data_IF_148259556568
#
_entry.id   IF_148259556568
#
_cell.length_a   1.000
_cell.length_b   1.000
_cell.length_c   1.000
_cell.angle_alpha   90.00
_cell.angle_beta   90.00
_cell.angle_gamma   90.00
#
_symmetry.space_group_name_H-M   'P 1'
#
loop_
_entity.id
_entity.type
_entity.pdbx_description
1 polymer ?
#
# COMPACT_ATOMS: atom_id res chain seq x y z
N UNK A 1 2.08 -27.34 -3.56
CA UNK A 1 3.53 -26.26 -3.54
C UNK A 1 4.65 -26.58 -3.09
N UNK A 2 5.44 -26.81 -3.65
CA UNK A 2 6.96 -26.59 -2.63
C UNK A 2 7.11 -25.05 -1.71
N UNK A 3 7.43 -25.16 -0.67
CA UNK A 3 7.64 -24.24 -0.25
C UNK A 3 9.25 -23.17 -0.50
N UNK A 4 8.95 -22.52 -1.77
CA UNK A 4 10.02 -22.13 -2.22
C UNK A 4 9.75 -20.63 -1.17
N UNK A 5 10.77 -20.90 -0.37
CA UNK A 5 11.37 -19.75 0.60
C UNK A 5 12.02 -18.58 0.07
N UNK A 6 11.31 -17.88 -0.59
CA UNK A 6 11.82 -16.49 -1.27
C UNK A 6 11.67 -15.65 -0.17
N UNK A 7 13.06 -15.66 0.37
CA UNK A 7 12.93 -14.21 0.93
C UNK A 7 13.84 -13.32 0.63
N UNK A 8 14.52 -13.37 -0.42
CA UNK A 8 15.48 -12.42 -0.91
C UNK A 8 15.27 -12.68 -2.48
N UNK A 9 15.90 -11.76 -3.18
CA UNK A 9 15.93 -11.12 -4.47
C UNK A 9 16.05 -11.72 -5.76
N UNK A 10 17.25 -12.81 -5.10
CA UNK A 10 18.18 -13.52 -6.15
C UNK A 10 16.96 -14.99 -6.24
N UNK A 11 16.53 -15.30 -5.13
CA UNK A 11 15.84 -16.54 -4.89
C UNK A 11 14.10 -16.22 -5.67
N UNK A 12 13.49 -14.87 -5.71
CA UNK A 12 12.81 -14.68 -6.66
C UNK A 12 12.96 -14.67 -8.17
N UNK A 13 14.37 -14.34 -8.51
CA UNK A 13 14.46 -14.41 -10.25
C UNK A 13 14.64 -15.73 -10.51
N UNK A 14 15.21 -16.78 -9.69
CA UNK A 14 15.78 -17.94 -10.01
C UNK A 14 14.67 -18.57 -10.37
N UNK A 15 13.13 -18.31 -9.19
CA UNK A 15 12.12 -18.99 -9.52
C UNK A 15 10.46 -18.72 -9.94
N UNK A 16 10.65 -17.91 -10.14
CA UNK A 16 9.63 -16.79 -10.39
C UNK A 16 8.73 -17.62 -11.62
N UNK A 17 9.54 -18.25 -12.36
CA UNK A 17 8.96 -18.83 -14.02
C UNK A 17 8.26 -19.93 -13.67
N UNK A 18 8.60 -20.65 -12.48
CA UNK A 18 8.25 -22.13 -11.75
C UNK A 18 7.18 -21.87 -11.37
N UNK A 19 6.13 -21.07 -11.21
CA UNK A 19 4.98 -20.16 -10.74
C UNK A 19 3.78 -20.32 -11.52
N UNK A 20 3.51 -22.18 -11.93
CA UNK A 20 2.39 -22.80 -13.10
C UNK A 20 1.39 -22.38 -12.78
N UNK A 21 0.55 -21.88 -11.11
CA UNK A 21 -0.75 -21.24 -10.81
C UNK A 21 -0.77 -20.34 -11.30
N UNK A 22 0.35 -18.92 -11.28
CA UNK A 22 0.28 -17.82 -11.22
C UNK A 22 -0.16 -17.42 -12.94
N UNK A 23 0.67 -18.20 -13.57
CA UNK A 23 0.51 -18.40 -15.25
C UNK A 23 -0.47 -18.59 -15.56
N UNK A 24 -1.05 -19.40 -15.14
CA UNK A 24 -2.37 -20.34 -15.71
C UNK A 24 -3.65 -19.40 -15.13
N UNK A 25 -3.40 -18.60 -14.15
CA UNK A 25 -4.48 -18.19 -13.83
C UNK A 25 -4.27 -16.43 -13.99
N UNK A 26 -3.22 -15.70 -14.88
CA UNK A 26 -3.26 -14.74 -15.76
C UNK A 26 -3.44 -15.04 -17.24
N UNK A 27 -3.33 -16.15 -17.56
CA UNK A 27 -4.10 -16.75 -18.91
C UNK A 27 -5.19 -16.90 -18.78
N UNK A 28 -6.17 -17.09 -17.71
CA UNK A 28 -7.46 -17.78 -17.61
C UNK A 28 -8.32 -16.15 -17.73
N UNK A 29 -7.27 -14.97 -16.86
CA UNK A 29 -8.22 -13.99 -16.73
C UNK A 29 -8.27 -13.26 -18.18
N UNK A 30 -6.90 -13.65 -18.88
CA UNK A 30 -6.70 -12.72 -20.11
C UNK A 30 -7.64 -13.15 -20.97
N UNK A 31 -8.06 -14.65 -21.20
CA UNK A 31 -9.01 -15.44 -22.11
C UNK A 31 -10.28 -14.84 -22.14
N UNK A 32 -10.85 -14.16 -20.36
CA UNK A 32 -11.70 -13.55 -20.81
C UNK A 32 -12.23 -11.73 -20.89
N UNK A 33 -11.26 -11.30 -21.57
CA UNK A 33 -10.85 -10.00 -22.50
C UNK A 33 -11.71 -9.39 -22.98
N UNK A 34 -13.22 -10.44 -23.47
CA UNK A 34 -14.59 -9.84 -24.52
C UNK A 34 -15.50 -9.13 -23.60
N UNK A 35 -14.97 -9.72 -21.81
CA UNK A 35 -15.95 -9.10 -21.06
C UNK A 35 -15.68 -7.59 -20.92
N UNK A 36 -14.40 -7.43 -21.20
CA UNK A 36 -14.26 -5.76 -20.88
C UNK A 36 -14.06 -4.83 -22.30
N UNK A 37 -13.04 -6.17 -23.76
CA UNK A 37 -12.81 -5.30 -24.68
C UNK A 37 -13.03 -6.07 -25.53
N UNK A 38 -13.13 -5.27 -27.34
CA UNK A 38 -12.90 -5.60 -28.58
C UNK A 38 -11.56 -6.19 -28.89
N UNK A 39 -10.46 -5.67 -27.87
CA UNK A 39 -9.20 -5.60 -28.94
C UNK A 39 -9.10 -7.07 -29.11
N UNK A 40 -7.93 -6.96 -29.91
CA UNK A 40 -7.14 -8.73 -30.47
C UNK A 40 -6.07 -8.96 -29.03
N UNK A 41 -5.33 -7.40 -28.73
CA UNK A 41 -4.59 -7.60 -27.48
C UNK A 41 -5.30 -8.03 -26.44
N UNK A 42 -4.82 -8.99 -25.36
CA UNK A 42 -5.41 -9.46 -24.78
C UNK A 42 -5.53 -8.08 -23.33
N UNK A 43 -7.00 -8.17 -22.63
CA UNK A 43 -7.36 -7.23 -21.89
C UNK A 43 -6.84 -7.56 -20.29
N UNK A 44 -6.06 -6.85 -19.43
CA UNK A 44 -5.85 -7.16 -18.07
C UNK A 44 -5.91 -6.02 -17.21
N UNK A 45 -6.96 -5.96 -15.75
CA UNK A 45 -6.90 -5.06 -15.22
C UNK A 45 -5.26 -5.07 -14.27
N UNK A 46 -4.92 -3.96 -13.99
CA UNK A 46 -3.91 -3.64 -13.36
C UNK A 46 -4.05 -4.33 -12.17
N UNK A 47 -4.91 -4.25 -11.09
CA UNK A 47 -5.02 -4.51 -10.31
C UNK A 47 -5.90 -5.79 -9.80
N UNK A 48 -6.40 -6.39 -10.80
CA UNK A 48 -6.25 -8.25 -10.94
C UNK A 48 -4.36 -8.53 -11.10
N UNK A 49 -3.86 -7.94 -11.92
CA UNK A 49 -2.34 -8.33 -11.34
C UNK A 49 -1.44 -8.86 -10.59
N UNK A 50 -2.17 -7.65 -9.83
CA UNK A 50 -1.46 -7.20 -8.61
C UNK A 50 -1.75 -8.18 -7.76
N UNK A 51 -2.79 -8.12 -7.72
CA UNK A 51 -4.19 -9.27 -6.62
C UNK A 51 -3.72 -10.64 -7.09
N UNK A 52 -3.34 -11.35 -8.12
CA UNK A 52 -2.95 -12.53 -8.73
C UNK A 52 -1.31 -12.62 -8.17
N UNK A 53 -0.59 -11.94 -8.69
CA UNK A 53 0.80 -11.65 -8.12
C UNK A 53 0.77 -11.96 -6.56
N UNK A 54 0.27 -10.82 -5.93
CA UNK A 54 0.12 -11.55 -4.36
C UNK A 54 -0.14 -12.78 -3.78
N UNK A 55 -1.84 -13.14 -4.71
CA UNK A 55 -2.01 -14.62 -3.87
C UNK A 55 -1.41 -15.56 -4.45
N UNK A 56 -0.10 -15.73 -5.68
CA UNK A 56 0.54 -16.95 -6.09
C UNK A 56 1.73 -17.15 -5.39
N UNK A 57 1.95 -15.59 -5.28
CA UNK A 57 3.63 -15.85 -4.50
C UNK A 57 3.60 -15.35 -3.37
N UNK A 58 2.69 -15.56 -2.42
CA UNK A 58 2.19 -15.07 -1.90
C UNK A 58 3.01 -13.95 -0.85
N UNK A 59 2.90 -12.48 -1.79
CA UNK A 59 3.40 -11.81 -1.59
C UNK A 59 2.40 -10.76 -0.56
N UNK A 60 2.82 -9.79 0.65
CA UNK A 60 2.06 -8.85 1.03
C UNK A 60 1.37 -7.84 -0.22
N UNK A 61 0.41 -7.56 -0.14
CA UNK A 61 0.09 -6.35 -0.91
C UNK A 61 -0.53 -5.01 -0.78
N UNK A 62 0.74 -4.01 -1.16
CA UNK A 62 1.03 -2.81 -0.25
C UNK A 62 0.31 -1.84 -1.77
N UNK A 63 -0.27 -2.19 -2.54
CA UNK A 63 -1.06 -1.61 -3.48
C UNK A 63 -2.09 -0.29 -2.73
N UNK A 64 -2.47 -0.56 -1.75
CA UNK A 64 -3.46 0.47 -1.41
C UNK A 64 -2.93 1.24 -0.15
N UNK A 65 -1.51 0.80 0.34
CA UNK A 65 -0.98 1.59 1.28
C UNK A 65 0.10 3.16 0.76
N UNK A 66 -0.51 3.20 -0.67
CA UNK A 66 0.25 4.91 -1.60
C UNK A 66 2.02 4.34 -1.16
N UNK A 67 2.60 3.70 -1.27
CA UNK A 67 3.92 3.35 -1.23
C UNK A 67 4.62 3.42 -2.63
N UNK A 68 5.85 3.17 -2.83
CA UNK A 68 6.14 3.34 -4.04
C UNK A 68 6.08 1.79 -4.72
N UNK A 69 5.66 0.87 -3.48
CA UNK A 69 5.45 -0.78 -4.02
C UNK A 69 4.62 -1.20 -4.20
N UNK A 70 3.99 -2.30 -4.92
CA UNK A 70 2.68 -2.55 -5.52
C UNK A 70 2.46 -4.21 -4.31
N UNK A 71 3.33 -4.62 -4.41
CA UNK A 71 3.81 -5.64 -3.61
C UNK A 71 5.13 -5.72 -2.63
N UNK A 72 5.01 -6.65 -1.62
CA UNK A 72 6.29 -7.08 -0.92
C UNK A 72 6.40 -8.89 -0.56
N UNK A 73 7.75 -9.24 -0.81
CA UNK A 73 7.95 -10.54 -1.03
C UNK A 73 9.44 -10.71 0.86
N UNK A 74 9.15 -10.92 1.96
CA UNK A 74 9.74 -10.46 2.76
C UNK A 74 10.36 -8.93 2.33
N UNK A 75 12.19 -8.94 2.53
CA UNK A 75 12.46 -7.28 2.53
C UNK A 75 12.73 -7.43 0.60
N UNK A 76 11.76 -7.49 -0.18
CA UNK A 76 11.80 -7.29 -1.67
C UNK A 76 10.79 -6.64 -1.65
N UNK A 77 11.05 -5.36 -2.11
CA UNK A 77 10.22 -4.22 -2.81
C UNK A 77 9.59 -4.64 -4.08
N UNK A 78 8.06 -4.88 -4.69
CA UNK A 78 8.08 -5.42 -6.03
C UNK A 78 7.15 -4.36 -6.48
N UNK A 79 7.27 -3.59 -7.39
CA UNK A 79 6.69 -2.69 -8.42
C UNK A 79 5.82 -3.48 -9.83
N UNK A 80 4.80 -3.62 -9.68
CA UNK A 80 3.81 -4.20 -10.74
C UNK A 80 3.37 -3.69 -11.61
N UNK A 81 3.22 -4.01 -12.83
CA UNK A 81 3.10 -3.14 -14.01
C UNK A 81 2.50 -3.85 -15.22
N UNK A 82 1.33 -3.76 -15.83
CA UNK A 82 0.61 -4.48 -16.65
C UNK A 82 0.55 -2.57 -17.69
N UNK A 83 0.96 -3.11 -19.04
CA UNK A 83 0.70 -2.78 -20.27
C UNK A 83 0.69 -3.34 -21.59
N UNK A 84 0.40 -2.38 -22.66
CA UNK A 84 0.76 -2.87 -24.03
C UNK A 84 1.88 -2.66 -24.13
N UNK A 85 2.52 -3.94 -25.00
CA UNK A 85 3.85 -4.18 -25.53
C UNK A 85 3.76 -3.15 -27.54
N UNK A 86 3.81 -2.56 -27.33
CA UNK A 86 3.99 -2.29 -29.34
C UNK A 86 5.06 -3.04 -29.77
N UNK A 87 4.57 -2.79 -30.63
CA UNK A 87 5.77 -4.06 -32.16
C UNK A 87 7.13 -3.29 -31.87
N UNK A 88 7.81 -2.88 -31.01
CA UNK A 88 9.22 -2.38 -30.69
C UNK A 88 9.61 -3.20 -29.26
N UNK A 89 8.80 -4.03 -28.41
CA UNK A 89 8.74 -4.68 -27.57
C UNK A 89 9.13 -3.85 -26.74
N UNK A 90 9.24 -2.06 -26.52
CA UNK A 90 9.38 -1.19 -25.81
C UNK A 90 7.84 -0.96 -24.99
N UNK A 91 7.82 -0.07 -24.02
CA UNK A 91 6.96 0.78 -23.39
C UNK A 91 7.31 2.39 -22.48
N UNK A 92 7.09 3.00 -22.67
CA UNK A 92 7.40 4.31 -21.67
C UNK A 92 5.86 4.40 -20.93
N UNK A 93 6.06 4.14 -19.63
CA UNK A 93 4.80 3.75 -18.70
C UNK A 93 5.35 4.67 -17.20
N UNK A 94 4.43 5.81 -16.85
CA UNK A 94 4.42 5.78 -15.37
C UNK A 94 4.84 5.57 -14.58
N UNK A 95 6.10 5.81 -13.47
CA UNK A 95 6.74 5.52 -12.89
C UNK A 95 6.38 6.22 -11.54
N UNK A 96 5.77 7.89 -11.13
CA UNK A 96 5.62 7.98 -10.07
C UNK A 96 5.09 9.59 -10.38
N UNK A 97 4.47 9.86 -9.73
CA UNK A 97 3.08 11.28 -9.70
C UNK A 97 3.29 12.42 -9.14
N UNK A 98 3.35 13.75 -8.67
CA UNK A 98 4.02 14.33 -8.03
C UNK A 98 3.07 15.63 -7.90
N UNK A 99 1.20 15.38 -8.05
CA UNK A 99 0.25 16.29 -7.71
C UNK A 99 0.89 17.60 -6.72
N UNK A 100 1.02 16.86 -5.56
CA UNK A 100 1.11 16.96 -3.96
C UNK A 100 2.47 18.15 -4.26
N UNK A 101 3.60 18.10 -5.21
CA UNK A 101 4.57 18.10 -5.26
C UNK A 101 4.49 19.37 -6.45
N UNK A 102 3.24 19.47 -7.45
CA UNK A 102 3.49 20.58 -8.21
C UNK A 102 4.58 21.92 -8.15
N UNK A 103 3.36 22.38 -7.41
CA UNK A 103 3.81 23.73 -6.87
C UNK A 103 6.05 24.04 -6.51
N UNK A 104 6.33 23.05 -5.83
CA UNK A 104 7.55 23.12 -5.92
C UNK A 104 8.44 22.75 -7.15
N UNK A 105 7.65 22.12 -8.37
CA UNK A 105 8.33 22.08 -9.48
C UNK A 105 7.69 22.86 -10.67
N UNK A 106 6.78 23.88 -10.16
CA UNK A 106 6.50 24.66 -10.88
C UNK A 106 7.50 25.90 -10.93
N UNK A 107 7.87 26.56 -12.82
CA UNK A 107 9.07 27.73 -12.26
C UNK A 107 10.40 27.07 -12.81
N UNK A 108 10.61 25.50 -12.32
CA UNK A 108 12.12 24.49 -12.74
C UNK A 108 11.56 24.22 -13.87
N UNK A 109 12.83 24.40 -14.49
CA UNK A 109 13.35 24.20 -16.15
C UNK A 109 14.61 23.04 -16.17
N UNK A 110 14.76 22.62 -17.33
CA UNK A 110 15.78 22.10 -17.88
C UNK A 110 16.62 21.05 -16.59
N UNK A 111 18.01 20.94 -16.10
CA UNK A 111 18.52 20.09 -15.43
C UNK A 111 17.92 20.69 -13.88
N UNK A 112 17.41 21.58 -13.40
CA UNK A 112 17.38 21.66 -12.51
C UNK A 112 15.97 20.83 -12.12
N UNK A 113 15.00 20.57 -13.09
CA UNK A 113 13.69 19.97 -13.09
C UNK A 113 14.02 18.57 -13.13
N UNK A 114 14.80 18.26 -14.00
CA UNK A 114 15.29 16.98 -13.88
C UNK A 114 15.80 15.94 -12.68
N UNK A 115 16.56 17.01 -12.03
CA UNK A 115 17.36 16.73 -10.71
C UNK A 115 16.29 16.90 -9.71
N UNK A 116 15.49 18.18 -9.64
CA UNK A 116 14.32 17.91 -8.39
C UNK A 116 13.47 16.60 -8.77
N UNK A 117 12.82 16.48 -9.90
CA UNK A 117 12.25 15.17 -10.15
C UNK A 117 13.04 13.90 -9.71
N UNK A 118 14.00 14.10 -9.82
CA UNK A 118 14.77 12.52 -9.66
C UNK A 118 14.90 12.21 -8.04
N UNK A 119 15.20 13.67 -7.24
CA UNK A 119 15.27 13.93 -5.78
C UNK A 119 13.83 12.96 -5.13
N UNK A 120 12.78 14.01 -5.67
CA UNK A 120 11.27 13.41 -5.06
C UNK A 120 11.29 12.17 -5.27
N UNK A 121 11.91 11.15 -6.68
CA UNK A 121 11.93 9.72 -6.49
C UNK A 121 12.15 8.73 -5.99
N UNK A 122 13.51 9.16 -5.62
CA UNK A 122 14.39 8.52 -4.65
C UNK A 122 13.81 8.57 -3.01
N UNK A 123 13.40 9.77 -2.60
CA UNK A 123 12.92 10.50 -1.54
C UNK A 123 11.76 8.97 -1.31
N UNK A 124 10.72 9.34 -2.33
CA UNK A 124 9.41 8.25 -1.93
C UNK A 124 9.98 6.62 -2.29
N UNK A 125 10.61 6.49 -2.60
CA UNK A 125 11.37 4.88 -2.89
C UNK A 125 12.36 4.97 -1.36
N UNK A 126 13.25 5.70 -0.71
CA UNK A 126 13.77 5.17 0.67
C UNK A 126 12.62 5.53 1.70
N UNK A 127 11.47 6.32 1.85
CA UNK A 127 10.83 6.47 2.40
C UNK A 127 9.71 5.52 2.59
N UNK A 128 9.68 4.52 1.32
CA UNK A 128 9.05 3.26 1.37
C UNK A 128 9.86 1.88 2.35
N UNK A 129 10.79 2.28 1.53
CA UNK A 129 12.06 1.42 2.38
C UNK A 129 12.15 1.35 3.65
N UNK A 130 12.41 2.52 4.39
CA UNK A 130 12.34 2.69 5.78
C UNK A 130 10.68 2.16 6.21
N UNK A 131 9.62 2.79 5.77
CA UNK A 131 8.82 2.25 6.32
C UNK A 131 8.15 0.61 6.34
N UNK A 132 8.67 -0.03 5.51
CA UNK A 132 8.20 -1.11 5.03
C UNK A 132 9.46 -2.53 5.01
N UNK A 133 10.72 -1.92 5.38
CA UNK A 133 11.78 -2.67 5.71
C UNK A 133 12.83 -3.34 4.46
N UNK A 134 12.26 -2.67 2.90
CA UNK A 134 12.43 -3.06 1.71
C UNK A 134 14.28 -2.66 1.55
N UNK A 135 14.92 -4.07 1.26
CA UNK A 135 16.42 -3.88 0.70
C UNK A 135 16.70 -3.71 -0.25
N UNK A 136 15.26 -4.74 -0.73
CA UNK A 136 15.62 -4.83 -2.84
C UNK A 136 14.38 -4.75 -3.41
N UNK A 137 14.80 -4.41 -4.28
CA UNK A 137 13.47 -4.26 -5.21
C UNK A 137 13.85 -4.23 -6.66
N UNK A 138 12.37 -4.63 -7.64
CA UNK A 138 12.06 -5.56 -8.59
C UNK A 138 11.17 -4.90 -9.17
N UNK A 139 10.82 -4.41 -10.21
CA UNK A 139 10.10 -4.36 -11.03
C UNK A 139 9.47 -5.76 -11.45
N UNK A 140 8.08 -6.29 -11.67
CA UNK A 140 7.65 -6.81 -12.11
C UNK A 140 6.73 -6.82 -13.21
N UNK A 141 6.57 -7.40 -14.70
CA UNK A 141 6.11 -6.48 -15.25
C UNK A 141 4.96 -7.92 -16.19
N UNK A 142 3.66 -7.41 -16.54
CA UNK A 142 3.03 -8.14 -17.88
C UNK A 142 2.75 -7.45 -18.72
N UNK A 143 3.50 -7.69 -19.95
CA UNK A 143 3.16 -6.72 -21.03
C UNK A 143 1.95 -7.71 -21.87
N UNK A 144 1.12 -6.79 -22.67
CA UNK A 144 0.01 -7.34 -23.25
C UNK A 144 0.47 -7.47 -24.88
N UNK A 145 0.22 -8.32 -25.62
CA UNK A 145 0.82 -8.31 -26.69
C UNK A 145 -0.27 -9.20 -27.86
N UNK A 146 -0.88 -9.14 -28.92
CA UNK A 146 -1.46 -9.59 -29.41
C UNK A 146 -1.33 -11.19 -29.90
N UNK A 147 -2.54 -12.07 -29.14
CA UNK A 147 -2.08 -13.62 -29.26
C UNK A 147 -1.24 -14.17 -27.69
N UNK A 148 -0.59 -13.31 -26.72
CA UNK A 148 0.23 -13.57 -25.68
C UNK A 148 0.05 -12.83 -24.33
N UNK A 149 0.23 -13.12 -23.36
CA UNK A 149 1.42 -12.06 -22.44
C UNK A 149 2.71 -12.93 -22.40
N UNK A 150 3.24 -11.17 -22.33
CA UNK A 150 5.08 -11.44 -21.90
C UNK A 150 5.28 -10.82 -20.57
N UNK A 151 5.44 -11.91 -19.64
CA UNK A 151 5.84 -11.52 -18.41
C UNK A 151 7.55 -11.43 -18.31
N UNK A 152 7.85 -10.51 -17.65
CA UNK A 152 9.36 -10.15 -17.38
C UNK A 152 9.93 -9.13 -16.17
N UNK A 153 10.59 -9.58 -16.03
CA UNK A 153 11.77 -8.89 -14.56
C UNK A 153 12.66 -7.56 -14.87
N UNK A 154 12.42 -6.71 -14.06
CA UNK A 154 13.72 -5.01 -14.68
C UNK A 154 13.89 -4.30 -13.70
N UNK A 155 15.23 -3.76 -12.85
CA UNK A 155 15.78 -3.38 -11.83
C UNK A 155 14.31 -2.16 -11.74
N UNK A 156 14.28 -1.97 -10.01
CA UNK A 156 13.43 -0.85 -9.69
C UNK A 156 14.58 -0.08 -9.14
N UNK A 157 15.45 0.58 -9.84
CA UNK A 157 16.46 1.34 -9.49
C UNK A 157 15.92 2.90 -8.84
N UNK A 158 17.16 3.50 -7.80
CA UNK A 158 16.59 4.97 -7.82
C UNK A 158 17.25 5.53 -9.21
N UNK A 159 17.16 6.89 -9.38
CA UNK A 159 17.55 7.67 -9.89
C UNK A 159 18.80 8.29 -10.17
N UNK A 160 20.05 7.54 -11.05
CA UNK A 160 21.06 8.38 -11.01
C UNK A 160 21.21 9.90 -10.64
N UNK A 161 21.27 10.68 -9.98
CA UNK A 161 21.53 11.95 -9.73
C UNK A 161 22.60 12.54 -10.39
N UNK A 162 23.78 11.78 -10.08
CA UNK A 162 25.12 12.22 -11.01
C UNK A 162 25.23 12.22 -12.39
N UNK A 163 25.14 11.42 -12.53
CA UNK A 163 25.09 10.67 -13.98
C UNK A 163 24.16 10.94 -14.59
N UNK A 164 23.14 12.28 -14.26
CA UNK A 164 22.09 13.06 -15.48
C UNK A 164 22.20 13.57 -16.81
N UNK A 165 21.75 13.00 -17.77
CA UNK A 165 21.81 13.70 -18.78
C UNK A 165 20.62 14.20 -19.29
N UNK A 166 20.65 15.80 -19.65
CA UNK A 166 19.11 16.53 -20.75
C UNK A 166 19.43 15.66 -22.06
N UNK A 167 18.10 15.43 -22.48
CA UNK A 167 17.77 15.26 -24.02
C UNK A 167 17.64 16.32 -24.37
N UNK A 168 16.01 16.74 -23.77
CA UNK A 168 15.25 18.20 -24.18
C UNK A 168 14.37 18.40 -23.02
N UNK A 169 14.10 19.58 -23.25
CA UNK A 169 12.72 20.32 -21.89
C UNK A 169 11.99 21.46 -23.01
N UNK A 170 10.68 20.61 -23.13
CA UNK A 170 9.76 21.76 -24.11
C UNK A 170 8.84 21.85 -23.02
N UNK A 171 7.61 23.19 -23.66
CA UNK A 171 6.38 23.36 -22.90
C UNK A 171 5.62 21.74 -22.08
N UNK A 172 5.55 20.93 -22.96
CA UNK A 172 4.81 19.97 -22.01
C UNK A 172 5.64 18.96 -21.70
N UNK A 173 6.75 18.47 -21.85
CA UNK A 173 7.76 17.64 -21.13
C UNK A 173 9.45 18.02 -21.14
N UNK A 174 9.60 17.40 -20.27
CA UNK A 174 11.22 17.19 -19.89
C UNK A 174 11.55 15.98 -20.13
N UNK A 175 12.60 15.16 -20.61
CA UNK A 175 13.46 14.10 -21.01
C UNK A 175 14.44 13.90 -20.81
N UNK A 176 15.02 13.34 -19.83
CA UNK A 176 16.58 13.13 -19.20
C UNK A 176 16.87 11.60 -19.09
N UNK A 177 17.92 11.07 -19.24
CA UNK A 177 18.44 9.66 -18.71
C UNK A 177 19.58 9.78 -17.56
N UNK A 178 20.13 8.59 -17.04
CA UNK A 178 21.20 8.59 -15.89
C UNK A 178 21.72 7.49 -16.26
N UNK A 179 22.35 7.47 -17.82
CA UNK A 179 22.95 5.92 -18.03
C UNK A 179 22.37 4.52 -18.35
N UNK A 180 21.56 4.36 -16.77
CA UNK A 180 21.23 3.07 -17.22
C UNK A 180 19.26 2.95 -17.69
N UNK A 181 18.60 4.23 -17.48
CA UNK A 181 17.47 4.30 -17.78
C UNK A 181 17.51 6.26 -18.12
N UNK A 182 16.11 6.06 -19.43
CA UNK A 182 15.48 6.85 -19.83
C UNK A 182 13.93 7.24 -19.59
N UNK A 183 13.79 8.41 -19.13
CA UNK A 183 13.12 8.97 -18.36
C UNK A 183 11.57 10.02 -18.99
N UNK A 184 10.81 10.27 -18.90
CA UNK A 184 10.12 11.22 -19.30
C UNK A 184 9.19 11.91 -18.28
N UNK A 185 9.75 13.27 -18.32
CA UNK A 185 8.26 13.93 -17.05
C UNK A 185 6.97 14.49 -17.90
N UNK A 186 6.23 14.31 -17.83
CA UNK A 186 4.79 14.77 -18.13
C UNK A 186 4.69 16.53 -17.19
N UNK A 187 4.83 17.74 -17.89
CA UNK A 187 4.68 18.63 -16.88
C UNK A 187 2.97 19.11 -17.01
N UNK A 188 2.49 18.91 -17.36
CA UNK A 188 0.26 19.02 -17.38
C UNK A 188 0.22 18.24 -16.20
N UNK A 189 0.50 16.54 -16.03
CA UNK A 189 0.14 16.04 -15.69
C UNK A 189 1.03 14.68 -14.27
N UNK A 190 2.14 16.27 -14.30
CA UNK A 190 2.98 15.98 -13.10
C UNK A 190 3.56 14.40 -13.10
N UNK A 191 3.92 14.00 -14.08
CA UNK A 191 4.06 12.24 -14.00
C UNK A 191 5.23 12.04 -14.38
N UNK A 192 6.37 11.45 -14.25
CA UNK A 192 7.19 10.70 -14.67
C UNK A 192 7.32 9.49 -14.78
N UNK A 193 7.15 9.26 -16.11
CA UNK A 193 7.60 8.26 -16.73
C UNK A 193 8.91 7.35 -17.58
N UNK A 194 8.98 6.02 -17.25
CA UNK A 194 10.28 5.93 -17.47
C UNK A 194 10.29 4.79 -19.17
N UNK A 195 11.00 4.59 -19.56
CA UNK A 195 11.15 3.89 -21.26
C UNK A 195 11.69 2.04 -20.33
N UNK A 196 10.48 1.14 -20.55
CA UNK A 196 11.01 -0.22 -20.20
C UNK A 196 11.53 -1.03 -21.64
N UNK A 197 11.94 -2.03 -21.62
CA UNK A 197 12.68 -2.89 -22.87
C UNK A 197 12.38 -4.20 -22.04
N UNK A 198 11.66 -4.69 -22.90
CA UNK A 198 11.77 -6.23 -22.83
C UNK A 198 13.12 -7.18 -22.89
N UNK A 199 13.86 -7.56 -21.70
CA UNK A 199 14.95 -8.15 -21.68
C UNK A 199 15.07 -9.44 -22.27
N UNK A 200 16.20 -10.28 -22.48
CA UNK A 200 16.45 -11.88 -23.05
C UNK A 200 15.90 -12.54 -22.12
N UNK A 201 15.76 -12.27 -20.55
CA UNK A 201 14.70 -13.38 -20.03
C UNK A 201 13.26 -13.06 -19.47
N UNK A 202 12.88 -13.36 -20.26
CA UNK A 202 10.97 -13.35 -19.81
C UNK A 202 10.43 -14.53 -20.46
N UNK A 203 8.85 -14.62 -19.86
CA UNK A 203 8.20 -15.85 -20.01
C UNK A 203 6.92 -15.37 -20.82
N UNK A 204 6.47 -16.22 -22.10
CA UNK A 204 5.29 -15.85 -22.45
C UNK A 204 4.11 -16.94 -22.36
N UNK A 205 2.99 -16.05 -21.97
CA UNK A 205 1.81 -17.14 -21.54
C UNK A 205 1.26 -16.57 -23.10
N UNK A 206 0.66 -17.78 -23.78
CA UNK A 206 -0.22 -17.87 -25.05
C UNK A 206 -1.80 -17.42 -24.57
N UNK A 207 -2.27 -16.75 -25.14
CA UNK A 207 -3.68 -16.22 -24.78
C UNK A 207 -4.81 -16.28 -26.38
N UNK A 208 -5.61 -17.32 -25.86
CA UNK A 208 -6.80 -17.43 -26.73
C UNK A 208 -7.89 -16.27 -26.21
N UNK A 209 -8.54 -15.00 -26.85
CA UNK A 209 -9.61 -14.78 -26.29
C UNK A 209 -10.91 -15.51 -26.35
N UNK A 210 -11.59 -15.73 -25.46
CA UNK A 210 -12.97 -16.54 -25.97
C UNK A 210 -13.43 -15.20 -26.26
N UNK A 211 -14.77 -15.88 -27.43
CA UNK A 211 -15.54 -15.66 -28.19
C UNK A 211 -16.99 -14.57 -27.60
N UNK A 212 -16.94 -15.72 -26.27
CA UNK A 212 -18.61 -15.27 -25.70
C UNK A 212 -18.53 -15.56 -24.19
N UNK A 213 -17.08 -14.89 -23.62
CA UNK A 213 -17.31 -15.18 -22.39
C UNK A 213 -18.23 -14.97 -21.00
N UNK A 214 -19.42 -14.04 -21.06
CA UNK A 214 -20.75 -14.62 -20.88
C UNK A 214 -21.74 -15.67 -20.48
N UNK A 215 -21.30 -16.42 -21.69
CA UNK A 215 -22.05 -17.56 -21.83
C UNK A 215 -21.19 -18.61 -20.87
N UNK A 216 -20.06 -18.39 -20.63
CA UNK A 216 -19.37 -19.40 -19.68
C UNK A 216 -19.76 -19.20 -18.44
N UNK A 217 -19.81 -18.03 -18.30
CA UNK A 217 -19.98 -17.77 -16.30
C UNK A 217 -21.34 -18.09 -16.20
N UNK A 218 -22.36 -17.40 -16.95
CA UNK A 218 -23.58 -18.01 -17.17
C UNK A 218 -23.88 -19.74 -16.27
N UNK A 219 -22.81 -20.50 -17.57
CA UNK A 219 -23.02 -22.04 -17.32
C UNK A 219 -22.48 -22.37 -16.11
N UNK A 220 -21.87 -21.38 -15.94
CA UNK A 220 -20.83 -21.89 -14.06
C UNK A 220 -21.60 -21.70 -13.49
N UNK A 221 -22.02 -20.83 -12.83
CA UNK A 221 -23.04 -19.92 -12.03
C UNK A 221 -24.38 -21.04 -12.40
N UNK A 222 -24.90 -21.33 -13.06
CA UNK A 222 -26.24 -21.87 -12.80
C UNK A 222 -26.06 -23.66 -12.80
N UNK A 223 -24.62 -23.74 -12.83
CA UNK A 223 -24.78 -25.49 -12.82
C UNK A 223 -23.29 -25.88 -11.39
N UNK A 224 -23.00 -24.93 -10.95
CA UNK A 224 -22.22 -24.47 -9.86
C UNK A 224 -22.54 -23.71 -8.32
N UNK A 225 -23.33 -24.20 -7.93
CA UNK A 225 -23.46 -23.28 -6.58
C UNK A 225 -23.06 -23.63 -5.44
N UNK A 226 -22.36 -25.25 -5.37
CA UNK A 226 -21.66 -25.37 -4.30
C UNK A 226 -20.10 -25.15 -4.71
N UNK A 227 -19.81 -24.26 -3.04
CA UNK A 227 -18.54 -23.91 -3.07
C UNK A 227 -18.56 -22.25 -3.07
N UNK A 228 -19.34 -22.11 -3.64
CA UNK A 228 -19.08 -20.08 -3.63
C UNK A 228 -19.58 -19.67 -2.14
N UNK A 229 -18.62 -19.42 -1.12
CA UNK A 229 -18.97 -18.51 -0.01
C UNK A 229 -19.08 -16.74 -0.98
N UNK A 230 -20.49 -16.88 -0.08
CA UNK A 230 -20.46 -15.06 -0.76
C UNK A 230 -19.30 -14.05 0.27
N UNK A 231 -18.70 -13.35 0.13
CA UNK A 231 -17.59 -12.26 0.76
C UNK A 231 -18.55 -11.87 1.84
N UNK A 232 -18.50 -12.66 3.00
CA UNK A 232 -19.05 -11.44 4.38
C UNK A 232 -19.25 -10.08 4.40
N UNK A 233 -19.48 -9.20 4.33
CA UNK A 233 -19.71 -8.09 4.52
C UNK A 233 -19.63 -7.69 5.90
N UNK A 234 -18.38 -6.98 6.13
CA UNK A 234 -17.78 -6.42 7.14
C UNK A 234 -18.93 -6.08 8.27
N UNK A 235 -19.01 -6.03 9.23
CA UNK A 235 -20.27 -5.57 9.97
C UNK A 235 -19.06 -4.78 11.51
N UNK A 236 -19.80 -3.52 11.26
CA UNK A 236 -19.22 -2.45 12.30
C UNK A 236 -19.94 -2.89 13.56
N UNK A 237 -18.62 -2.65 14.64
CA UNK A 237 -18.41 -3.28 15.74
C UNK A 237 -18.56 -4.67 15.88
N UNK A 238 -18.38 -5.67 15.18
CA UNK A 238 -17.99 -6.81 15.14
C UNK A 238 -16.80 -7.50 14.35
N UNK A 239 -16.49 -6.76 13.18
CA UNK A 239 -15.51 -7.23 12.20
C UNK A 239 -14.45 -5.75 12.73
N UNK A 240 -14.83 -4.83 13.06
CA UNK A 240 -13.88 -3.33 12.92
C UNK A 240 -14.81 -2.35 13.76
N UNK A 241 -13.75 -1.39 14.14
CA UNK A 241 -14.23 -0.29 14.53
C UNK A 241 -12.85 0.99 14.10
N UNK A 242 -13.54 2.19 13.73
CA UNK A 242 -12.57 3.70 13.39
C UNK A 242 -11.94 4.14 14.96
N UNK A 243 -11.08 4.69 14.88
CA UNK A 243 -10.27 5.15 15.98
C UNK A 243 -9.56 6.39 15.63
N UNK A 244 -10.20 7.92 16.57
CA UNK A 244 -9.60 9.33 15.49
C UNK A 244 -8.13 9.48 16.46
N UNK A 245 -7.71 10.09 15.48
CA UNK A 245 -5.92 10.20 16.05
C UNK A 245 -5.76 11.56 16.77
N UNK A 246 -7.22 12.48 16.70
CA UNK A 246 -7.56 14.03 16.68
C UNK A 246 -8.38 13.91 17.62
N UNK A 247 -8.58 15.02 18.36
CA UNK A 247 -9.59 15.82 18.80
C UNK A 247 -10.90 16.26 18.57
N UNK A 248 -11.72 16.86 18.73
CA UNK A 248 -12.59 17.71 17.85
C UNK A 248 -13.04 18.53 19.02
N UNK A 249 -13.48 19.55 19.09
CA UNK A 249 -14.41 21.19 19.72
C UNK A 249 -14.89 21.50 18.08
N UNK A 250 -16.02 22.12 18.66
CA UNK A 250 -16.96 23.13 18.07
C UNK A 250 -16.03 24.58 17.74
N UNK A 251 -15.04 24.99 18.45
CA UNK A 251 -14.27 25.87 18.41
C UNK A 251 -13.46 26.06 17.72
N UNK A 252 -11.77 24.95 17.85
CA UNK A 252 -10.90 24.26 17.32
C UNK A 252 -11.40 23.78 15.68
N UNK A 253 -12.01 23.10 15.78
CA UNK A 253 -12.27 21.89 14.69
C UNK A 253 -11.52 20.79 15.17
N UNK A 254 -11.09 20.15 14.50
CA UNK A 254 -10.13 18.99 14.15
C UNK A 254 -8.67 19.68 14.65
N UNK A 255 -8.26 19.14 15.82
CA UNK A 255 -6.53 19.42 16.18
C UNK A 255 -6.10 18.19 17.16
N UNK A 256 -4.68 18.10 17.14
CA UNK A 256 -4.11 16.94 18.17
C UNK A 256 -3.53 17.30 19.41
N UNK A 257 -4.05 16.86 20.31
CA UNK A 257 -3.85 17.50 21.62
C UNK A 257 -2.30 17.49 21.89
N UNK A 258 -1.96 18.81 22.42
CA UNK A 258 -0.24 18.72 22.97
C UNK A 258 0.23 17.72 24.34
N UNK A 259 -0.80 16.77 24.54
CA UNK A 259 -0.32 16.74 26.14
C UNK A 259 -0.92 15.13 26.48
N UNK A 260 -1.28 14.63 25.41
CA UNK A 260 -2.60 13.33 24.98
C UNK A 260 -2.41 12.57 23.99
N UNK A 261 -2.92 11.49 23.86
CA UNK A 261 -3.17 11.03 22.78
C UNK A 261 -1.57 10.30 22.35
N UNK A 262 -1.32 11.13 20.59
CA UNK A 262 0.32 10.55 20.20
C UNK A 262 0.94 11.57 20.76
N UNK A 263 0.32 12.80 21.38
CA UNK A 263 1.23 13.78 22.60
C UNK A 263 1.71 12.98 23.77
N UNK A 264 1.19 12.10 24.19
CA UNK A 264 1.73 11.81 25.74
C UNK A 264 2.74 12.04 26.49
N UNK A 265 3.61 11.57 25.66
CA UNK A 265 4.80 12.20 25.92
C UNK A 265 5.25 13.23 26.28
N UNK A 266 4.71 14.21 26.34
CA UNK A 266 4.77 15.83 26.47
C UNK A 266 3.71 16.43 27.86
N UNK A 267 3.01 15.05 28.06
CA UNK A 267 2.05 15.61 29.70
C UNK A 267 2.87 16.02 30.94
N UNK A 268 2.09 16.68 31.58
CA UNK A 268 2.51 16.94 32.94
C UNK A 268 3.12 15.75 33.26
N UNK A 269 3.13 15.92 35.00
CA UNK A 269 3.32 14.69 36.33
C UNK A 269 4.95 14.14 36.69
N UNK A 270 4.70 12.91 36.07
CA UNK A 270 5.85 11.70 35.95
C UNK A 270 7.00 11.97 34.64
N UNK A 271 8.11 11.85 34.83
CA UNK A 271 8.84 11.79 33.07
C UNK A 271 8.62 11.16 32.57
N UNK A 272 8.51 11.06 31.61
CA UNK A 272 7.44 10.05 30.53
C UNK A 272 8.87 9.49 29.76
N UNK A 273 8.58 8.79 28.56
CA UNK A 273 9.56 8.30 27.57
C UNK A 273 8.71 9.07 26.29
N UNK A 274 9.41 9.46 25.36
CA UNK A 274 9.32 10.06 24.03
C UNK A 274 8.81 9.34 23.48
N UNK A 275 8.48 7.77 23.66
CA UNK A 275 7.76 6.99 22.57
C UNK A 275 6.23 6.60 23.21
N UNK A 276 5.95 7.25 24.61
CA UNK A 276 4.70 6.83 24.99
C UNK A 276 3.43 7.91 24.18
N UNK A 277 2.63 6.83 24.03
CA UNK A 277 1.19 7.24 23.64
C UNK A 277 0.40 6.19 23.42
N UNK A 278 -0.65 7.23 23.47
CA UNK A 278 -1.89 6.05 23.39
C UNK A 278 -2.65 6.62 22.09
N UNK A 279 -3.55 5.55 21.63
CA UNK A 279 -4.73 6.08 20.53
C UNK A 279 -5.99 5.97 21.42
N UNK A 280 -6.85 7.27 21.60
CA UNK A 280 -7.82 7.28 21.99
C UNK A 280 -9.07 6.04 21.37
N UNK A 281 -9.57 5.98 22.65
CA UNK A 281 -11.23 4.95 22.20
C UNK A 281 -12.18 6.04 22.82
N UNK A 282 -13.09 6.41 21.78
CA UNK A 282 -13.94 7.86 21.94
C UNK A 282 -14.67 6.85 23.15
N UNK A 283 -16.15 7.48 23.56
CA UNK A 283 -17.17 7.07 24.33
C UNK A 283 -17.78 6.35 23.48
N UNK A 284 -18.02 7.25 22.36
CA UNK A 284 -19.31 6.74 21.21
C UNK A 284 -18.94 5.44 20.53
N UNK A 285 -17.73 4.97 20.95
CA UNK A 285 -17.24 3.94 20.14
C UNK A 285 -17.73 2.24 21.17
N UNK A 286 -17.36 3.14 22.41
CA UNK A 286 -18.21 1.82 23.55
C UNK A 286 -19.07 1.43 24.14
N UNK A 287 -20.08 3.21 23.52
CA UNK A 287 -21.41 2.63 24.19
C UNK A 287 -21.94 2.00 22.85
N UNK A 288 -21.77 2.29 21.64
CA UNK A 288 -22.35 1.33 20.57
C UNK A 288 -21.70 -0.22 20.21
N UNK A 289 -20.26 0.26 20.98
CA UNK A 289 -19.84 -1.49 20.44
C UNK A 289 -18.91 -1.56 21.74
N UNK A 290 -19.95 -2.31 22.74
CA UNK A 290 -19.18 -2.61 23.84
C UNK A 290 -18.20 -3.84 24.14
N UNK A 291 -18.84 -4.58 23.39
CA UNK A 291 -17.98 -5.75 23.13
C UNK A 291 -16.76 -6.17 22.05
N UNK A 292 -16.51 -5.27 21.37
CA UNK A 292 -15.81 -5.23 20.38
C UNK A 292 -14.53 -5.45 20.94
N UNK A 293 -13.75 -4.80 21.51
CA UNK A 293 -12.35 -5.24 22.77
C UNK A 293 -12.18 -5.79 23.49
N UNK A 294 -11.46 -6.67 24.08
CA UNK A 294 -11.32 -7.13 25.37
C UNK A 294 -11.10 -6.37 26.45
N UNK A 295 -11.69 -6.76 28.16
CA UNK A 295 -11.57 -5.79 29.03
C UNK A 295 -10.71 -5.23 29.05
N UNK A 296 -10.71 -4.24 30.05
CA UNK A 296 -9.65 -3.34 30.58
C UNK A 296 -8.44 -4.34 31.13
N UNK A 297 -7.36 -3.96 30.55
CA UNK A 297 -6.12 -4.32 31.09
C UNK A 297 -6.09 -5.73 30.41
N UNK A 298 -6.92 -6.54 30.11
CA UNK A 298 -6.38 -7.54 29.00
C UNK A 298 -5.57 -7.25 27.47
N UNK A 299 -5.01 -8.37 28.01
CA UNK A 299 -3.77 -8.45 26.65
C UNK A 299 -4.72 -9.03 25.19
N UNK A 300 -3.89 -8.63 24.13
CA UNK A 300 -4.35 -8.91 22.73
C UNK A 300 -3.08 -8.30 21.89
N UNK A 301 -3.30 -9.62 20.61
CA UNK A 301 -2.58 -9.59 19.62
C UNK A 301 -2.33 -8.49 18.50
N UNK A 302 -1.74 -7.16 18.62
CA UNK A 302 -2.26 -6.00 17.65
C UNK A 302 -1.12 -6.20 16.37
N UNK A 303 -1.22 -6.92 15.45
CA UNK A 303 -1.13 -7.03 14.22
C UNK A 303 -0.62 -5.84 13.49
N UNK A 304 0.68 -4.33 12.75
CA UNK A 304 1.04 -3.66 12.38
C UNK A 304 0.99 -4.07 10.77
N UNK A 305 0.88 -2.97 10.04
CA UNK A 305 0.99 -2.98 8.55
C UNK A 305 2.43 -4.26 8.15
N UNK A 306 3.60 -3.80 8.96
CA UNK A 306 4.65 -4.05 8.61
C UNK A 306 4.90 -5.78 8.94
N UNK A 307 4.21 -6.59 9.12
CA UNK A 307 3.45 -8.45 9.93
C UNK A 307 3.72 -8.35 11.23
N UNK A 308 4.34 -6.96 11.58
CA UNK A 308 4.65 -7.32 13.10
C UNK A 308 3.78 -7.12 14.37
N UNK A 309 3.32 -8.09 15.08
CA UNK A 309 2.54 -8.13 16.23
C UNK A 309 3.08 -7.57 17.71
N UNK A 310 2.49 -6.66 18.11
CA UNK A 310 2.55 -6.04 19.21
C UNK A 310 1.93 -6.99 20.66
N UNK A 311 1.63 -6.40 21.33
CA UNK A 311 0.66 -6.83 22.96
C UNK A 311 0.31 -5.54 22.66
N UNK A 312 -1.21 -5.17 23.00
CA UNK A 312 -1.17 -4.35 23.06
C UNK A 312 -2.90 -4.67 24.43
N UNK A 313 -3.21 -3.48 25.04
CA UNK A 313 -4.38 -3.50 26.30
C UNK A 313 -5.16 -2.21 25.82
N UNK A 314 -6.56 -2.63 26.48
CA UNK A 314 -7.05 -0.92 26.68
C UNK A 314 -6.75 -0.76 28.14
N UNK A 315 -6.74 0.33 28.62
CA UNK A 315 -5.94 1.39 29.32
C UNK A 315 -7.18 2.77 29.67
N UNK A 316 -6.30 2.60 31.25
CA UNK A 316 -6.96 4.29 31.71
C UNK A 316 -8.60 3.91 32.09
N UNK A 317 -8.57 4.84 32.90
CA UNK A 317 -10.10 5.28 33.08
C UNK A 317 -11.06 5.67 32.39
N UNK A 318 -12.41 4.35 31.99
CA UNK A 318 -13.28 4.34 31.08
C UNK A 318 -12.80 3.45 29.84
N UNK A 319 -11.51 3.01 29.73
CA UNK A 319 -11.22 2.46 28.92
C UNK A 319 -10.84 3.37 27.70
N UNK A 320 -10.25 4.66 28.01
CA UNK A 320 -10.20 5.34 26.86
C UNK A 320 -8.97 5.36 25.71
N UNK A 321 -8.21 3.98 26.06
CA UNK A 321 -6.53 4.35 25.64
C UNK A 321 -6.45 2.66 25.23
N UNK A 322 -5.95 2.71 23.76
CA UNK A 322 -5.79 1.83 23.41
C UNK A 322 -3.80 1.86 23.42
N UNK A 323 -3.10 0.70 24.08
CA UNK A 323 -1.67 0.78 24.14
C UNK A 323 -0.88 -0.14 24.07
N UNK A 324 0.53 -0.07 23.92
CA UNK A 324 1.05 -1.43 24.02
C UNK A 324 1.65 -1.79 25.29
N UNK A 325 2.35 -3.11 25.25
CA UNK A 325 2.93 -3.61 26.20
C UNK A 325 4.53 -4.51 25.84
N UNK A 326 5.20 -3.51 25.86
CA UNK A 326 5.75 -2.49 26.67
C UNK A 326 5.22 -1.11 26.01
N UNK A 327 4.64 -0.45 26.82
CA UNK A 327 4.40 0.96 26.43
C UNK A 327 4.91 1.92 25.56
N UNK A 328 6.09 1.60 24.35
CA UNK A 328 6.86 1.81 23.82
C UNK A 328 6.75 1.69 22.32
N UNK A 329 6.13 0.49 22.13
CA UNK A 329 6.31 -0.34 20.43
C UNK A 329 5.38 0.69 19.84
N UNK A 330 3.98 0.61 20.48
CA UNK A 330 3.32 1.65 19.52
C UNK A 330 3.63 2.91 19.27
N UNK A 331 4.47 4.08 20.26
CA UNK A 331 5.18 5.01 19.65
C UNK A 331 6.23 5.17 19.03
N UNK A 332 7.14 3.83 18.92
CA UNK A 332 7.64 3.97 17.88
C UNK A 332 7.61 3.43 16.51
N UNK A 333 6.85 2.64 16.28
CA UNK A 333 5.85 2.43 14.81
C UNK A 333 5.19 4.02 14.22
N UNK A 334 4.21 4.10 15.18
CA UNK A 334 3.48 5.81 15.03
C UNK A 334 4.62 6.91 15.02
N UNK A 335 5.34 7.50 15.81
CA UNK A 335 5.99 8.53 15.73
C UNK A 335 7.15 8.53 15.47
N UNK A 336 7.87 7.34 14.98
CA UNK A 336 9.16 7.43 14.81
C UNK A 336 8.72 6.48 13.15
N UNK A 337 8.24 5.39 12.92
CA UNK A 337 8.12 4.84 11.81
C UNK A 337 7.43 5.51 10.85
N UNK A 338 6.32 5.84 11.02
CA UNK A 338 4.91 6.18 10.36
C UNK A 338 5.39 7.67 10.11
N UNK A 339 5.67 8.83 11.34
CA UNK A 339 5.47 10.55 11.58
C UNK A 339 6.58 10.84 11.26
N UNK A 340 7.61 10.22 11.46
CA UNK A 340 9.22 10.39 11.31
C UNK A 340 9.74 11.78 12.34
N UNK A 341 8.57 12.09 13.37
CA UNK A 341 8.88 12.93 14.27
C UNK A 341 10.34 12.74 15.37
N UNK A 342 11.22 13.61 14.93
CA UNK A 342 12.25 13.69 16.32
C UNK A 342 11.50 13.57 17.56
N UNK A 343 13.05 13.28 18.53
CA UNK A 343 12.36 13.01 19.29
C UNK A 343 12.04 14.71 20.73
N UNK A 344 10.62 14.31 20.75
CA UNK A 344 10.30 15.42 21.46
C UNK A 344 8.90 16.55 20.42
N UNK A 345 9.25 16.35 19.64
CA UNK A 345 8.84 17.25 18.22
C UNK A 345 7.04 16.62 18.88
N UNK A 346 6.50 17.63 18.51
CA UNK A 346 4.81 17.53 18.52
C UNK A 346 4.21 16.80 17.52
N UNK A 347 3.35 16.46 17.37
CA UNK A 347 2.52 15.66 16.27
C UNK A 347 1.11 17.07 16.16
N UNK A 348 1.12 17.58 15.23
CA UNK A 348 -0.15 18.54 14.81
C UNK A 348 -0.88 17.69 13.84
N UNK A 349 -2.02 18.36 13.64
CA UNK A 349 -3.31 18.23 12.59
C UNK A 349 -3.13 18.30 11.22
N UNK A 350 -1.58 19.45 11.41
CA UNK A 350 -1.16 19.50 9.94
C UNK A 350 -0.45 18.36 9.36
N UNK A 351 0.55 17.37 10.77
CA UNK A 351 1.20 16.60 9.96
C UNK A 351 -0.28 15.30 8.92
N UNK A 352 -0.98 15.11 10.36
CA UNK A 352 -2.29 14.02 9.71
C UNK A 352 -2.59 14.31 8.13
N UNK A 353 -3.34 15.63 8.12
CA UNK A 353 -3.71 15.99 6.76
C UNK A 353 -2.49 15.92 5.84
N UNK A 354 -1.53 15.94 6.10
CA UNK A 354 -0.01 16.22 5.02
C UNK A 354 0.18 14.62 4.74
N UNK A 355 -0.22 13.87 5.70
CA UNK A 355 0.26 12.03 5.36
C UNK A 355 -1.04 11.66 4.85
N UNK A 356 -2.80 12.14 4.57
CA UNK A 356 -3.43 11.82 4.43
C UNK A 356 -4.09 10.80 5.12
N UNK A 357 -4.11 10.95 6.41
CA UNK A 357 -5.04 9.99 7.40
C UNK A 357 -5.29 11.00 8.74
N UNK A 358 -6.28 10.42 9.43
CA UNK A 358 -7.15 11.33 10.62
C UNK A 358 -7.16 9.89 11.40
N UNK A 359 -7.34 9.32 10.94
CA UNK A 359 -7.72 7.86 12.15
C UNK A 359 -6.94 6.66 11.54
N UNK A 360 -7.37 5.76 12.47
CA UNK A 360 -6.88 4.15 12.17
C UNK A 360 -8.27 3.24 12.47
N UNK A 361 -8.21 2.14 11.70
CA UNK A 361 -9.04 1.04 11.62
C UNK A 361 -8.78 -0.26 12.61
N UNK A 362 -9.39 -0.78 13.65
CA UNK A 362 -9.09 -1.94 13.92
C UNK A 362 -9.62 -2.44 13.67
N UNK A 363 -9.28 -3.65 12.66
CA UNK A 363 -10.11 -5.09 12.58
C UNK A 363 -10.20 -6.52 13.82
N UNK A 364 -11.05 -6.81 14.15
CA UNK A 364 -11.08 -8.34 14.90
C UNK A 364 -10.67 -9.13 13.36
N UNK A 365 -9.53 -10.24 13.81
CA UNK A 365 -9.42 -11.18 12.55
C UNK A 365 -10.00 -12.39 13.12
N UNK A 366 -11.22 -12.45 14.04
CA UNK A 366 -11.88 -13.93 14.61
C UNK A 366 -10.64 -14.84 14.78
N UNK A 367 -9.61 -14.62 15.16
CA UNK A 367 -8.77 -15.78 15.29
C UNK A 367 -7.86 -15.94 17.09
N UNK A 368 -7.30 -16.42 16.99
CA UNK A 368 -6.71 -16.34 18.09
C UNK A 368 -4.98 -17.01 17.76
N UNK A 369 -4.00 -16.14 18.71
CA UNK A 369 -2.37 -16.85 18.78
C UNK A 369 -2.37 -18.51 19.04
N UNK A 370 -1.30 -18.90 19.24
CA UNK A 370 -1.19 -20.27 19.45
C UNK A 370 -1.23 -19.67 21.17
N UNK A 371 -0.88 -18.73 21.82
CA UNK A 371 -1.30 -18.93 23.42
C UNK A 371 -2.20 -18.32 23.64
N UNK A 372 -3.61 -17.82 22.44
CA UNK A 372 -4.78 -18.16 22.47
C UNK A 372 -5.35 -16.37 22.61
N UNK A 373 -4.42 -15.62 22.40
CA UNK A 373 -4.58 -14.15 22.84
C UNK A 373 -5.46 -13.90 21.54
N UNK A 374 -6.88 -12.62 21.42
CA UNK A 374 -7.39 -12.42 19.94
C UNK A 374 -6.60 -11.59 19.20
N UNK A 375 -6.31 -11.75 18.15
CA UNK A 375 -5.88 -11.04 17.10
C UNK A 375 -6.13 -9.97 16.45
N UNK A 376 -6.32 -9.21 16.61
CA UNK A 376 -6.59 -7.56 15.32
C UNK A 376 -5.62 -7.35 15.09
N UNK A 377 -6.03 -6.91 14.14
CA UNK A 377 -4.92 -5.85 12.67
C UNK A 377 -5.35 -3.92 13.06
N UNK A 378 -4.27 -3.63 12.84
CA UNK A 378 -4.67 -2.17 13.17
C UNK A 378 -3.62 -1.31 11.66
N UNK A 379 -4.29 -0.42 10.81
CA UNK A 379 -3.89 0.37 10.19
C UNK A 379 -4.35 2.24 10.06
N UNK A 380 -3.63 2.26 8.87
CA UNK A 380 -4.12 4.15 9.13
C UNK A 380 -5.24 4.10 7.83
N UNK A 381 -6.34 4.53 8.56
CA UNK A 381 -8.16 4.74 7.47
C UNK A 381 -7.58 6.14 6.73
N UNK A 382 -8.41 5.90 5.29
CA UNK A 382 -7.63 7.12 4.16
C UNK A 382 -9.05 8.26 4.90
N UNK A 383 -8.62 9.54 4.25
CA UNK A 383 -9.54 10.40 4.26
C UNK A 383 -11.00 10.45 4.27
N UNK A 384 -11.34 9.26 3.42
CA UNK A 384 -13.22 8.74 2.86
C UNK A 384 -13.45 7.73 4.18
N UNK A 385 -12.62 7.00 4.33
CA UNK A 385 -13.03 6.02 5.46
C UNK A 385 -12.60 6.78 6.75
N UNK A 386 -12.72 7.29 7.68
CA UNK A 386 -12.61 7.91 8.48
C UNK A 386 -13.29 7.81 9.92
N UNK A 387 -13.56 8.02 11.12
CA UNK A 387 -14.10 8.09 12.02
C UNK A 387 -15.03 8.65 12.27
N UNK A 388 -15.57 9.67 11.65
CA UNK A 388 -16.62 10.65 11.61
C UNK A 388 -17.68 9.88 10.76
N UNK A 389 -17.11 9.53 8.99
CA UNK A 389 -17.61 8.69 8.22
C UNK A 389 -18.95 7.18 9.43
N UNK A 390 -17.37 6.58 9.99
CA UNK A 390 -18.18 5.82 10.68
C UNK A 390 -19.03 5.84 11.90
N UNK A 391 -19.16 6.87 12.98
CA UNK A 391 -19.96 7.06 13.50
C UNK A 391 -21.50 8.23 13.10
N UNK A 392 -21.24 8.48 12.13
CA UNK A 392 -22.59 9.54 12.03
C UNK A 392 -23.34 8.46 11.10
N UNK A 393 -22.86 7.20 10.62
CA UNK A 393 -24.39 5.71 10.18
C UNK A 393 -24.65 5.34 11.44
N UNK A 394 -24.20 5.76 12.74
CA UNK A 394 -25.03 5.17 13.69
C UNK A 394 -26.03 5.64 14.22
N UNK A 395 -25.90 7.08 14.35
CA UNK A 395 -27.38 7.84 14.14
C UNK A 395 -28.79 7.65 13.62
N UNK A 396 -28.90 6.29 14.29
CA UNK A 396 -30.43 6.14 14.15
C UNK A 396 -31.24 6.59 15.28
#
# INVERSE_FOLDING_TARGET
MPEHNIHHLASFLENWTKNDKYFEMLRLMAQLSRLFSESKTPYLDYRLTENLFCRYFKALNDARSCTAYDARIGSVGIGIKTFILNGSDQSTEKIAEFNKLKKELDGLTKMDLAKKIAQFRNERMQFANNQYGVSETQYHIVGRKEGLLRVFNTPYEEVDIDHLHLESDTATSCRFNDEKNEYTFNKSKSVLMKRFTVPHVHFDVEVEIFDEPLMLLEQFFNNQKQGISLAKKMEKGQDFVMLPLYSYTKAKGKYVAEKSGLNQFNAGGRRRNPLEVYIPIPKDVHNHYPNFFPKRDEPFSLLLPNGEHLSAKICQDGGKALMSNPNLALGQWILRDVLKKKECELVTIDDLNRLGFDSVCVEKLHKKTPDGLEIFKIYFADSEMNYESFIENNRF
#
